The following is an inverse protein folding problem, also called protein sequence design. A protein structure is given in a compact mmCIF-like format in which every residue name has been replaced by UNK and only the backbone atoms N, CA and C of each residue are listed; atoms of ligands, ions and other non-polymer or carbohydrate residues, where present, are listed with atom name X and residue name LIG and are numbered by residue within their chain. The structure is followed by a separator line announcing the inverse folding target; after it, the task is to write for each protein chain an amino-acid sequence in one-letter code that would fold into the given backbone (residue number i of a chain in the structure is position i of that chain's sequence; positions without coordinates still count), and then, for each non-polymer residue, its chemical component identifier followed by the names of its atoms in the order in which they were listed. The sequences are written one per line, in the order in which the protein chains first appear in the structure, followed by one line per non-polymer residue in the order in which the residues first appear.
data_IF_194745155624
#
_entry.id   IF_194745155624
#
_cell.length_a   1.000
_cell.length_b   1.000
_cell.length_c   1.000
_cell.angle_alpha   90.00
_cell.angle_beta   90.00
_cell.angle_gamma   90.00
#
_symmetry.space_group_name_H-M   'P 1'
#
loop_
_entity.id
_entity.type
_entity.pdbx_description
1 polymer ?
#
# COMPACT_ATOMS: atom_id res chain seq x y z
N UNK A 1 20.73 -8.50 -13.95
CA UNK A 1 19.62 -7.30 -14.38
C UNK A 1 18.78 -7.81 -13.55
N UNK A 2 18.57 -7.00 -12.27
CA UNK A 2 17.63 -6.87 -11.01
C UNK A 2 16.30 -7.83 -11.62
N UNK A 3 16.05 -9.31 -11.05
CA UNK A 3 14.34 -9.41 -10.82
C UNK A 3 13.48 -8.19 -10.34
N UNK A 4 13.05 -7.80 -10.39
CA UNK A 4 11.35 -6.90 -10.21
C UNK A 4 11.42 -7.85 -9.84
N UNK A 5 10.88 -8.23 -7.77
CA UNK A 5 9.95 -8.90 -7.40
C UNK A 5 8.58 -8.42 -7.81
N UNK A 6 7.87 -9.89 -7.92
CA UNK A 6 6.44 -9.06 -8.95
C UNK A 6 5.56 -8.95 -7.75
N UNK A 7 4.98 -7.48 -7.72
CA UNK A 7 4.02 -7.34 -6.41
C UNK A 7 2.83 -7.63 -6.60
N UNK A 8 2.30 -7.98 -5.36
CA UNK A 8 1.33 -8.38 -4.83
C UNK A 8 -0.15 -7.79 -5.69
N UNK A 9 -1.02 -8.29 -5.98
CA UNK A 9 -2.25 -8.14 -6.73
C UNK A 9 -3.20 -7.28 -5.37
N UNK A 10 -3.24 -6.00 -5.88
CA UNK A 10 -4.25 -5.28 -4.26
C UNK A 10 -5.23 -5.61 -4.05
N UNK A 11 -6.20 -6.02 -5.53
CA UNK A 11 -7.43 -6.46 -5.54
C UNK A 11 -7.60 -7.65 -5.01
N UNK A 12 -6.48 -8.49 -5.15
CA UNK A 12 -6.82 -10.11 -4.49
C UNK A 12 -7.06 -10.12 -3.19
N UNK A 13 -8.35 -11.85 -2.82
CA UNK A 13 -8.54 -12.06 -1.84
C UNK A 13 -7.58 -11.91 -0.78
N UNK A 14 -6.65 -12.90 -1.18
CA UNK A 14 -5.08 -13.39 -0.45
C UNK A 14 -4.39 -11.83 0.31
N UNK A 15 -4.40 -11.02 -0.54
CA UNK A 15 -3.66 -9.29 0.24
C UNK A 15 -4.13 -8.65 1.55
N UNK A 16 -6.03 -8.93 0.59
CA UNK A 16 -6.98 -7.73 1.40
C UNK A 16 -6.94 -8.54 3.16
N UNK A 17 -7.49 -10.13 2.79
CA UNK A 17 -7.22 -10.97 4.15
C UNK A 17 -6.10 -10.90 4.61
N UNK A 18 -5.06 -11.09 4.26
CA UNK A 18 -3.87 -11.01 5.13
C UNK A 18 -2.99 -9.52 5.28
N UNK A 19 -3.30 -8.68 4.43
CA UNK A 19 -2.50 -7.53 5.31
C UNK A 19 -3.40 -6.39 6.10
N UNK A 20 -2.82 -6.23 7.09
CA UNK A 20 -3.62 -5.32 7.91
C UNK A 20 -3.59 -4.21 7.41
N UNK A 21 -4.78 -3.18 8.02
CA UNK A 21 -4.67 -1.87 8.13
C UNK A 21 -3.10 -1.36 8.33
N UNK A 22 -2.66 -1.17 9.48
CA UNK A 22 -1.32 -0.76 9.93
C UNK A 22 -0.41 -1.23 8.83
N UNK A 23 -0.60 -2.65 8.65
CA UNK A 23 0.80 -2.94 7.42
C UNK A 23 0.70 -2.33 6.57
N UNK A 24 -0.65 -2.01 5.79
CA UNK A 24 -0.65 -1.26 4.36
C UNK A 24 -0.19 0.07 4.50
N UNK A 25 -0.62 0.74 5.75
CA UNK A 25 -0.15 2.25 5.89
C UNK A 25 0.83 2.90 6.15
N UNK A 26 2.08 1.19 6.97
CA UNK A 26 3.20 1.34 7.08
C UNK A 26 4.42 0.83 6.11
N UNK A 27 3.92 0.13 5.21
CA UNK A 27 4.49 -0.07 3.38
C UNK A 27 4.39 1.07 2.91
N UNK A 28 3.02 1.78 2.88
CA UNK A 28 3.22 3.09 2.07
C UNK A 28 3.60 4.45 2.61
N UNK A 29 3.95 4.29 3.79
CA UNK A 29 4.93 5.53 4.35
C UNK A 29 6.01 5.18 4.25
N UNK A 30 6.81 3.67 4.70
CA UNK A 30 7.97 3.83 4.75
C UNK A 30 8.94 3.16 3.55
N UNK A 31 8.03 3.00 2.36
CA UNK A 31 8.28 1.94 1.89
C UNK A 31 8.59 0.35 1.89
N UNK A 32 9.18 -0.38 0.85
CA UNK A 32 9.70 -1.43 1.23
C UNK A 32 11.57 -1.62 0.74
N UNK A 33 11.95 -1.64 1.56
CA UNK A 33 13.55 -1.52 1.33
C UNK A 33 13.87 -2.64 0.56
N UNK A 34 14.57 -2.65 -0.59
CA UNK A 34 15.16 -3.74 -1.76
C UNK A 34 14.36 -3.64 -2.53
N UNK A 35 13.44 -3.32 -2.62
CA UNK A 35 12.38 -3.47 -3.64
C UNK A 35 11.94 -1.86 -4.16
N UNK A 36 11.02 -2.11 -5.74
CA UNK A 36 10.79 -0.79 -6.55
C UNK A 36 9.63 0.61 -5.41
N UNK A 37 9.14 -0.38 -4.15
CA UNK A 37 8.26 0.16 -3.68
C UNK A 37 9.33 1.69 -2.58
N UNK A 38 9.30 2.64 -2.91
CA UNK A 38 9.72 3.85 -2.59
C UNK A 38 8.95 4.38 -0.77
N UNK A 39 9.17 5.12 0.12
CA UNK A 39 8.25 5.77 1.11
C UNK A 39 7.64 6.87 -0.05
N UNK A 40 6.18 6.89 0.81
CA UNK A 40 5.45 7.89 -0.13
C UNK A 40 5.18 9.45 1.05
N UNK A 41 5.51 9.20 2.29
CA UNK A 41 6.13 10.01 3.44
C UNK A 41 6.79 11.20 2.89
N UNK A 42 6.28 12.11 2.69
CA UNK A 42 7.42 13.00 2.33
C UNK A 42 7.60 14.35 3.93
N UNK A 43 8.41 15.89 3.57
CA UNK A 43 8.15 16.44 4.40
C UNK A 43 7.36 17.70 4.08
N UNK A 44 6.87 18.95 4.33
CA UNK A 44 5.76 19.42 3.95
C UNK A 44 5.93 19.72 2.71
N UNK A 45 4.86 19.63 2.18
CA UNK A 45 4.55 19.77 0.96
C UNK A 45 4.86 18.69 -0.51
N UNK A 46 5.35 17.58 0.08
CA UNK A 46 5.84 16.58 -0.58
C UNK A 46 5.14 14.96 0.25
N UNK A 47 4.69 14.13 -0.92
CA UNK A 47 4.07 12.98 -0.11
C UNK A 47 2.78 12.78 0.42
N UNK A 48 2.18 12.20 0.77
CA UNK A 48 0.66 11.89 1.58
C UNK A 48 0.84 12.42 2.84
N UNK A 49 -0.09 12.97 3.20
CA UNK A 49 -0.23 13.60 4.31
C UNK A 49 -0.98 12.39 5.28
N UNK A 50 -1.29 12.11 6.93
CA UNK A 50 -1.56 11.60 7.35
C UNK A 50 -2.94 11.34 7.36
N UNK A 51 -3.78 12.42 6.59
CA UNK A 51 -4.98 12.64 5.95
C UNK A 51 -5.09 11.30 5.01
N UNK A 52 -4.27 11.87 3.96
CA UNK A 52 -4.21 11.15 2.43
C UNK A 52 -3.88 9.61 2.56
N UNK A 53 -3.44 9.10 3.36
CA UNK A 53 -3.12 7.79 3.52
C UNK A 53 -4.08 7.19 4.19
N UNK A 54 -4.93 7.72 4.95
CA UNK A 54 -6.27 6.71 5.32
C UNK A 54 -7.24 6.77 4.33
N UNK A 55 -7.05 7.98 3.26
CA UNK A 55 -8.30 7.55 2.52
C UNK A 55 -7.69 6.86 1.40
N UNK A 56 -6.59 6.78 1.26
CA UNK A 56 -5.70 5.66 0.58
C UNK A 56 -6.11 4.33 0.81
N UNK A 57 -5.92 4.04 2.29
CA UNK A 57 -6.18 2.70 2.59
C UNK A 57 -7.69 2.30 2.48
N UNK A 58 -8.43 3.80 2.47
CA UNK A 58 -10.13 3.23 2.60
C UNK A 58 -10.10 2.96 1.10
N UNK A 59 -10.10 3.44 0.24
CA UNK A 59 -9.71 3.59 -0.92
C UNK A 59 -9.27 1.96 -1.22
N UNK A 60 -8.10 1.33 -1.08
CA UNK A 60 -7.43 0.33 -1.26
C UNK A 60 -8.52 -1.07 -0.97
N UNK A 61 -9.56 -0.96 0.31
CA UNK A 61 -9.98 -1.32 0.91
C UNK A 61 -11.40 -2.09 0.08
N UNK A 62 -12.13 -0.57 -0.85
CA UNK A 62 -13.15 -0.95 -1.74
C UNK A 62 -12.51 -1.84 -2.64
N UNK A 63 -11.36 -1.98 -3.30
CA UNK A 63 -11.17 -2.73 -4.34
C UNK A 63 -11.13 -4.48 -4.01
N UNK A 64 -11.57 -4.80 -2.58
CA UNK A 64 -11.70 -6.21 -2.29
C UNK A 64 -12.88 -6.34 -3.39
N UNK A 65 -12.53 -8.01 -3.34
CA UNK A 65 -13.33 -9.07 -4.38
C UNK A 65 -14.68 -8.99 -3.70
N UNK A 66 -15.69 -8.21 -4.61
CA UNK A 66 -17.09 -8.39 -4.12
C UNK A 66 -17.39 -10.05 -3.91
N UNK A 67 -17.56 -10.29 -2.68
CA UNK A 67 -18.35 -11.51 -2.69
C UNK A 67 -19.34 -11.53 -3.16
N UNK A 68 -19.29 -12.40 -4.29
CA UNK A 68 -20.72 -13.07 -5.02
C UNK A 68 -21.01 -14.11 -4.62
#
# INVERSE_FOLDING_TARGET
GEKGQVAPTLSSRSFQEKASDAMILRTIAEGRPGTAMVAFVGAEGTGFTGGELADLLAYLRTLSPRRR
#
